data_IF_962629467422
#
_entry.id   IF_962629467422
#
_cell.length_a   1.000
_cell.length_b   1.000
_cell.length_c   1.000
_cell.angle_alpha   90.00
_cell.angle_beta   90.00
_cell.angle_gamma   90.00
#
_symmetry.space_group_name_H-M   'P 1'
#
loop_
_entity.id
_entity.type
_entity.pdbx_description
1 polymer ?
#
# COMPACT_ATOMS: atom_id res chain seq x y z
N UNK A 1 -10.16 7.57 8.46
CA UNK A 1 -8.70 6.54 7.93
C UNK A 1 -8.23 5.35 8.57
N UNK A 2 -7.85 5.63 9.81
CA UNK A 2 -7.09 4.65 10.53
C UNK A 2 -8.29 3.76 11.90
N UNK A 3 -9.20 4.01 11.16
CA UNK A 3 -10.61 2.90 12.02
C UNK A 3 -10.81 1.96 11.00
N UNK A 4 -10.06 1.75 9.63
CA UNK A 4 -10.81 1.00 8.60
C UNK A 4 -9.81 -0.23 8.89
N UNK A 5 -9.99 -0.93 9.39
CA UNK A 5 -8.87 -2.36 9.80
C UNK A 5 -8.49 -3.28 8.92
N UNK A 6 -9.60 -3.27 7.95
CA UNK A 6 -9.23 -3.89 6.58
C UNK A 6 -8.16 -2.82 5.77
N UNK A 7 -8.24 -1.61 5.75
CA UNK A 7 -7.41 -0.82 4.35
C UNK A 7 -5.66 -1.16 5.29
N UNK A 8 -5.85 -0.70 6.53
CA UNK A 8 -4.91 -0.55 7.13
C UNK A 8 -3.70 -2.42 7.42
N UNK A 9 -4.56 -3.09 7.08
CA UNK A 9 -4.29 -4.50 6.92
C UNK A 9 -3.96 -5.06 5.99
N UNK A 10 -4.52 -4.02 4.89
CA UNK A 10 -3.60 -4.48 3.47
C UNK A 10 -2.96 -3.48 2.68
N UNK A 11 -2.72 -2.50 3.57
CA UNK A 11 -1.41 -1.73 3.87
C UNK A 11 -0.13 -2.41 3.77
N UNK A 12 -0.67 -2.59 5.70
CA UNK A 12 0.23 -3.39 6.33
C UNK A 12 1.24 -4.66 5.27
N UNK A 13 0.56 -5.53 4.36
CA UNK A 13 0.66 -6.34 3.97
C UNK A 13 1.48 -5.75 2.50
N UNK A 14 0.67 -4.55 2.03
CA UNK A 14 2.04 -4.12 0.76
C UNK A 14 3.26 -3.23 1.15
N UNK A 15 3.14 -2.98 2.73
CA UNK A 15 4.62 -2.60 2.93
C UNK A 15 5.62 -3.91 3.65
N UNK A 16 4.84 -5.09 3.85
CA UNK A 16 6.08 -6.04 4.45
C UNK A 16 6.59 -6.45 2.42
N UNK A 17 5.45 -6.76 1.61
CA UNK A 17 5.92 -7.31 0.21
C UNK A 17 7.21 -6.24 -0.30
N UNK A 18 6.45 -4.98 -0.18
CA UNK A 18 8.05 -3.66 -0.53
C UNK A 18 8.92 -3.75 0.16
N UNK A 19 9.02 -3.49 1.56
CA UNK A 19 10.36 -4.39 2.46
C UNK A 19 10.91 -5.08 2.20
N UNK A 20 10.58 -6.44 1.89
CA UNK A 20 10.98 -7.94 1.23
C UNK A 20 11.89 -7.46 0.19
N UNK A 21 11.22 -6.74 -1.02
CA UNK A 21 11.85 -6.78 -2.11
C UNK A 21 13.06 -5.77 -2.27
N UNK A 22 12.77 -4.41 -1.23
CA UNK A 22 14.05 -3.45 -0.70
C UNK A 22 15.51 -4.00 0.34
N UNK A 23 15.09 -4.85 0.99
CA UNK A 23 15.72 -5.62 1.80
C UNK A 23 15.97 -4.69 3.07
N UNK A 24 14.60 -4.05 3.56
CA UNK A 24 14.51 -3.14 4.86
C UNK A 24 14.32 -4.32 6.03
N UNK A 25 15.30 -3.53 7.24
CA UNK A 25 14.75 -4.24 8.28
C UNK A 25 12.92 -4.54 8.63
N UNK A 26 12.80 -5.33 8.96
CA UNK A 26 13.17 -6.73 9.36
C UNK A 26 13.19 -7.97 8.18
N UNK A 27 12.96 -7.00 7.05
CA UNK A 27 12.87 -8.19 5.75
C UNK A 27 13.90 -8.30 5.13
N UNK A 28 14.78 -8.57 5.95
CA UNK A 28 16.27 -8.80 4.99
C UNK A 28 17.31 -9.58 4.88
N UNK A 29 16.77 -10.83 5.51
CA UNK A 29 17.41 -11.71 6.10
C UNK A 29 18.10 -13.10 4.65
N UNK A 30 17.05 -12.42 3.67
CA UNK A 30 17.55 -13.28 2.21
C UNK A 30 18.63 -12.57 1.68
N UNK A 31 18.86 -11.61 1.92
CA UNK A 31 19.96 -10.99 0.73
C UNK A 31 21.23 -11.25 0.92
N UNK A 32 21.61 -11.40 2.40
CA UNK A 32 22.88 -12.58 1.97
C UNK A 32 22.68 -13.60 1.78
N UNK A 33 22.55 -14.56 1.85
CA UNK A 33 22.42 -15.74 0.97
C UNK A 33 22.03 -15.83 -0.43
N UNK A 34 21.57 -15.24 -0.89
CA UNK A 34 20.68 -14.76 -2.55
C UNK A 34 22.13 -14.06 -2.74
N UNK A 35 23.02 -13.00 -2.00
CA UNK A 35 23.88 -12.72 -3.28
C UNK A 35 25.40 -13.33 -3.26
N UNK A 36 25.49 -13.82 -2.08
CA UNK A 36 26.60 -14.87 -2.19
C UNK A 36 26.03 -16.55 -3.03
N UNK A 37 24.67 -16.79 -2.97
CA UNK A 37 25.36 -18.08 -3.86
C UNK A 37 24.77 -17.69 -5.35
N UNK A 38 24.74 -16.14 -5.82
CA UNK A 38 24.39 -16.05 -7.40
C UNK A 38 26.15 -15.71 -7.86
N UNK A 39 25.63 -16.07 -9.27
CA UNK A 39 26.94 -15.35 -10.76
C UNK A 39 26.80 -13.91 -10.36
N UNK A 40 28.00 -12.90 -10.05
CA UNK A 40 28.32 -11.82 -10.14
C UNK A 40 27.29 -10.89 -11.14
N UNK A 41 26.95 -11.54 -12.11
CA UNK A 41 26.17 -10.57 -13.41
C UNK A 41 24.38 -10.52 -12.92
N UNK A 42 24.23 -11.79 -11.84
CA UNK A 42 22.59 -11.86 -11.58
C UNK A 42 22.88 -11.03 -10.31
N UNK A 43 23.66 -10.96 -9.21
CA UNK A 43 23.73 -10.42 -8.17
C UNK A 43 23.84 -8.37 -7.79
N UNK A 44 24.69 -8.24 -9.34
CA UNK A 44 24.32 -6.94 -9.51
C UNK A 44 23.17 -6.11 -10.47
N UNK A 45 22.35 -6.97 -11.00
CA UNK A 45 21.16 -6.70 -11.74
C UNK A 45 20.10 -6.83 -10.28
N UNK A 46 20.10 -7.76 -9.86
CA UNK A 46 19.19 -7.92 -8.73
C UNK A 46 19.22 -6.82 -7.65
N UNK A 47 20.37 -6.23 -7.05
CA UNK A 47 21.25 -4.97 -6.55
C UNK A 47 20.31 -3.67 -7.37
N UNK A 48 20.49 -3.88 -8.38
CA UNK A 48 20.24 -2.46 -9.29
C UNK A 48 18.92 -2.43 -9.62
N UNK A 49 18.79 -3.12 -11.20
CA UNK A 49 17.40 -3.02 -11.59
C UNK A 49 16.28 -3.64 -10.72
N UNK A 50 15.94 -4.31 -9.88
CA UNK A 50 15.00 -4.75 -9.13
C UNK A 50 14.70 -3.74 -7.64
N UNK A 51 15.63 -3.52 -7.23
CA UNK A 51 15.52 -2.40 -6.07
C UNK A 51 15.14 -0.48 -6.62
N UNK A 52 15.80 -0.60 -8.24
CA UNK A 52 15.52 0.76 -8.54
C UNK A 52 13.59 0.58 -8.97
N UNK A 53 13.20 -0.23 -10.02
CA UNK A 53 12.17 -0.91 -10.01
C UNK A 53 11.00 -0.94 -9.31
N UNK A 54 11.09 -1.46 -7.71
CA UNK A 54 10.42 -0.94 -6.96
C UNK A 54 10.12 0.15 -6.09
N UNK A 55 11.55 0.90 -5.84
CA UNK A 55 11.83 2.22 -5.27
C UNK A 55 10.48 3.08 -6.12
N UNK A 56 10.58 3.04 -7.89
CA UNK A 56 9.81 3.77 -8.68
C UNK A 56 8.10 3.26 -8.43
N UNK A 57 7.62 2.28 -8.09
CA UNK A 57 6.66 1.72 -7.74
C UNK A 57 5.78 2.56 -6.26
N UNK A 58 6.89 2.03 -5.63
CA UNK A 58 6.24 2.39 -4.09
C UNK A 58 6.18 4.22 -4.05
N UNK A 59 7.20 5.08 -5.29
CA UNK A 59 6.79 6.04 -5.33
C UNK A 59 5.87 6.61 -5.54
N UNK A 60 5.79 6.27 -6.83
CA UNK A 60 4.36 6.30 -7.87
C UNK A 60 2.91 5.74 -6.64
N UNK A 61 2.65 4.88 -6.28
CA UNK A 61 1.67 4.57 -4.81
C UNK A 61 1.71 5.96 -4.19
N UNK A 62 3.11 6.04 -3.09
CA UNK A 62 2.27 7.71 -2.82
C UNK A 62 1.95 8.34 -3.40
N UNK A 63 2.82 9.09 -4.09
CA UNK A 63 2.11 10.43 -4.75
C UNK A 63 0.76 10.27 -5.37
N UNK A 64 -0.30 9.00 -6.02
CA UNK A 64 -1.30 9.36 -6.37
C UNK A 64 -2.23 8.17 -5.15
N UNK A 65 -1.60 7.98 -4.14
CA UNK A 65 -2.75 7.18 -3.30
C UNK A 65 -3.43 8.37 -2.91
N UNK A 66 -4.93 8.39 -2.93
CA UNK A 66 -5.68 9.50 -2.57
C UNK A 66 -5.93 9.27 -0.95
N UNK A 67 -5.49 10.62 -0.63
CA UNK A 67 -5.61 11.00 0.61
C UNK A 67 -6.50 10.69 0.80
N UNK A 68 -7.68 9.61 1.78
CA UNK A 68 -8.72 9.37 1.81
C UNK A 68 -10.12 10.71 2.08
N UNK A 69 -10.10 10.73 0.66
CA UNK A 69 -11.56 11.48 0.79
C UNK A 69 -12.51 10.89 0.92
N UNK A 70 -12.59 10.88 2.49
CA UNK A 70 -14.46 9.56 2.83
C UNK A 70 -15.28 10.48 2.25
N UNK A 71 -16.09 10.18 1.23
CA UNK A 71 -17.27 10.78 0.61
C UNK A 71 -18.63 10.81 1.36
N UNK A 72 -18.62 12.15 2.60
CA UNK A 72 -19.69 11.95 3.21
C UNK A 72 -20.51 11.66 2.74
N UNK A 73 -21.23 11.09 2.56
CA UNK A 73 -22.65 10.42 1.78
C UNK A 73 -23.70 10.46 3.36
N UNK A 74 -23.53 11.67 4.06
CA UNK A 74 -24.46 11.64 4.85
C UNK A 74 -25.81 13.05 4.68
N UNK A 75 -25.96 13.37 3.55
CA UNK A 75 -26.72 14.09 2.88
C UNK A 75 -28.33 13.21 2.06
N UNK A 76 -28.15 12.36 2.31
CA UNK A 76 -29.55 11.31 1.38
C UNK A 76 -30.16 10.92 2.26
N UNK A 77 -29.93 10.15 3.43
CA UNK A 77 -31.00 9.61 4.07
C UNK A 77 -31.99 10.75 5.28
N UNK A 78 -32.06 12.04 5.47
CA UNK A 78 -32.68 12.88 6.19
C UNK A 78 -33.68 13.60 4.76
N UNK A 79 -33.26 13.46 3.28
CA UNK A 79 -34.41 13.68 2.51
C UNK A 79 -35.69 12.88 2.24
N UNK A 80 -35.31 11.34 2.39
CA UNK A 80 -36.41 10.50 2.64
C UNK A 80 -37.54 10.24 3.78
N UNK A 81 -37.19 10.86 5.14
CA UNK A 81 -37.77 10.53 6.08
C UNK A 81 -38.90 12.15 6.87
N UNK A 82 -38.40 13.01 5.68
CA UNK A 82 -39.08 14.58 6.23
C UNK A 82 -40.21 14.35 4.96
N UNK A 83 -40.12 13.73 4.09
CA UNK A 83 -41.80 13.31 3.37
C UNK A 83 -43.05 12.33 3.66
N UNK A 84 -42.22 12.20 4.84
CA UNK A 84 -43.23 10.63 5.53
C UNK A 84 -43.98 11.27 7.03
N UNK A 85 -43.26 12.23 7.57
CA UNK A 85 -43.61 13.13 8.44
C UNK A 85 -44.87 14.32 8.08
N UNK A 86 -44.96 14.16 6.86
CA UNK A 86 -45.87 15.61 5.88
C UNK A 86 -47.01 15.21 5.58
N UNK A 87 -47.51 13.75 6.48
CA UNK A 87 -49.05 13.17 6.04
C UNK A 87 -49.58 12.93 7.53
N UNK A 88 -50.60 13.40 8.17
CA UNK A 88 -51.92 14.19 7.53
C UNK A 88 -52.41 13.19 6.09
#
# INVERSE_FOLDING_TARGET
>A
MLHQPLLLAGLGMMIVGSGFKLSLVPFHLWTPDVYQGAPAPVSTFLATASKIAIFAVVMRLFLYAPGGRQRSDSRRAGHHRLLLDSGR
#
